data_IF_279495755261
#
_entry.id   IF_279495755261
#
_cell.length_a   1.000
_cell.length_b   1.000
_cell.length_c   1.000
_cell.angle_alpha   90.00
_cell.angle_beta   90.00
_cell.angle_gamma   90.00
#
_symmetry.space_group_name_H-M   'P 1'
#
loop_
_entity.id
_entity.type
_entity.pdbx_description
1 polymer ?
#
# COMPACT_ATOMS: atom_id res chain seq x y z
N UNK A 1 12.34 -13.49 5.22
CA UNK A 1 13.40 -13.69 3.73
C UNK A 1 12.56 -13.32 2.66
N UNK A 2 12.65 -12.39 1.97
CA UNK A 2 11.95 -12.13 0.68
C UNK A 2 12.23 -12.13 -0.99
N UNK A 3 13.99 -13.07 -0.32
CA UNK A 3 14.70 -12.59 -1.58
C UNK A 3 14.30 -13.67 -2.41
N UNK A 4 13.46 -13.23 -3.95
CA UNK A 4 13.28 -13.69 -4.98
C UNK A 4 11.64 -13.73 -5.13
N UNK A 5 10.73 -12.87 -3.74
CA UNK A 5 9.51 -12.79 -4.00
C UNK A 5 9.04 -11.25 -5.29
N UNK A 6 8.36 -11.75 -6.04
CA UNK A 6 8.08 -10.74 -7.41
C UNK A 6 6.18 -10.32 -6.60
N UNK A 7 6.18 -9.00 -6.94
CA UNK A 7 4.84 -7.87 -7.21
C UNK A 7 4.23 -8.46 -8.75
N UNK A 8 2.79 -8.71 -8.27
CA UNK A 8 1.86 -9.24 -9.19
C UNK A 8 0.63 -8.44 -8.91
N UNK A 9 0.22 -7.44 -9.89
CA UNK A 9 -0.95 -6.50 -10.18
C UNK A 9 -1.78 -8.03 -10.72
N UNK A 10 -2.80 -7.53 -10.00
CA UNK A 10 -3.84 -8.95 -11.05
C UNK A 10 -5.11 -8.30 -10.37
N UNK A 11 -5.98 -7.13 -11.40
CA UNK A 11 -7.04 -7.18 -11.91
C UNK A 11 -6.77 -5.57 -12.90
N UNK A 12 -7.65 -5.61 -13.59
CA UNK A 12 -8.38 -4.89 -14.74
C UNK A 12 -6.79 -4.25 -16.11
N UNK A 13 -6.66 -5.55 -16.62
CA UNK A 13 -6.05 -5.21 -17.65
C UNK A 13 -4.50 -3.90 -17.70
N UNK A 14 -4.28 -3.80 -16.78
CA UNK A 14 -3.08 -2.60 -15.99
C UNK A 14 -1.54 -3.37 -16.53
N UNK A 15 -0.90 -3.33 -17.53
CA UNK A 15 0.27 -3.96 -17.54
C UNK A 15 1.40 -3.43 -16.65
N UNK A 16 1.18 -2.39 -15.80
CA UNK A 16 1.85 -1.94 -15.16
C UNK A 16 3.08 -1.16 -15.71
N UNK A 17 4.10 -0.63 -15.11
CA UNK A 17 5.50 0.07 -15.43
C UNK A 17 5.92 -0.65 -15.14
N UNK A 18 7.45 -0.52 -15.82
CA UNK A 18 8.87 -1.18 -15.00
C UNK A 18 9.36 -0.88 -13.98
N UNK A 19 8.58 -0.02 -13.81
CA UNK A 19 8.83 0.58 -12.08
C UNK A 19 7.99 0.91 -11.24
N UNK A 20 6.57 0.75 -11.25
CA UNK A 20 5.97 0.65 -10.24
C UNK A 20 4.54 -0.06 -10.57
N UNK A 21 3.71 -0.27 -9.63
CA UNK A 21 2.51 -0.36 -9.60
C UNK A 21 1.55 0.74 -10.01
N UNK A 22 0.66 0.58 -10.91
CA UNK A 22 -0.52 1.67 -11.19
C UNK A 22 -1.82 0.67 -10.60
N UNK A 23 -2.51 1.49 -9.58
CA UNK A 23 -3.48 0.95 -8.81
C UNK A 23 -4.68 2.06 -9.29
N UNK A 24 -5.96 1.47 -9.86
CA UNK A 24 -6.95 1.99 -10.25
C UNK A 24 -7.86 2.21 -8.96
N UNK A 25 -8.44 3.25 -8.75
CA UNK A 25 -9.47 3.84 -7.97
C UNK A 25 -10.53 3.09 -8.12
N UNK A 26 -11.18 2.35 -8.95
CA UNK A 26 -12.19 0.98 -8.90
C UNK A 26 -11.65 -0.15 -8.14
N UNK A 27 -10.38 -0.59 -7.87
CA UNK A 27 -9.70 -1.14 -7.41
C UNK A 27 -8.92 -2.54 -7.70
N UNK A 28 -7.88 -2.61 -7.19
CA UNK A 28 -7.42 -3.77 -7.53
C UNK A 28 -6.70 -4.99 -6.53
N UNK A 29 -5.86 -5.88 -6.67
CA UNK A 29 -5.18 -6.95 -6.10
C UNK A 29 -3.74 -6.49 -6.08
N UNK A 30 -3.16 -6.45 -5.13
CA UNK A 30 -1.53 -7.05 -5.06
C UNK A 30 -1.38 -8.48 -4.45
N UNK A 31 -0.90 -9.13 -5.75
CA UNK A 31 -0.43 -10.52 -4.68
C UNK A 31 1.19 -10.61 -4.46
N UNK A 32 1.40 -11.06 -3.40
CA UNK A 32 2.98 -11.31 -2.83
C UNK A 32 3.01 -12.85 -3.52
N UNK A 33 4.12 -13.35 -4.01
CA UNK A 33 4.15 -14.78 -4.28
C UNK A 33 5.55 -15.44 -3.88
N UNK A 34 5.81 -16.03 -3.31
CA UNK A 34 6.94 -17.00 -3.23
C UNK A 34 7.92 -17.29 -4.94
N UNK A 35 9.43 -17.77 -4.46
CA UNK A 35 10.01 -18.25 -5.87
C UNK A 35 9.43 -19.43 -6.65
N UNK A 36 8.53 -20.43 -5.97
CA UNK A 36 7.44 -21.08 -6.66
C UNK A 36 6.13 -20.98 -7.06
N UNK A 37 5.85 -19.92 -6.97
CA UNK A 37 4.48 -19.15 -7.42
C UNK A 37 3.48 -19.17 -6.22
N UNK A 38 3.78 -19.81 -5.03
CA UNK A 38 2.75 -19.85 -3.91
C UNK A 38 2.36 -18.13 -3.56
N UNK A 39 0.96 -18.10 -3.10
CA UNK A 39 0.64 -16.78 -2.44
C UNK A 39 1.28 -16.51 -1.14
N UNK A 40 1.92 -15.89 -0.92
CA UNK A 40 2.76 -15.31 0.41
C UNK A 40 1.65 -14.27 1.39
N UNK A 41 1.17 -13.65 -0.09
CA UNK A 41 0.48 -12.45 0.56
C UNK A 41 -0.80 -11.90 -0.67
N UNK A 42 -1.87 -11.21 -0.01
CA UNK A 42 -2.60 -10.63 -1.08
C UNK A 42 -3.07 -9.82 -0.08
N UNK A 43 -3.46 -8.59 -0.94
CA UNK A 43 -3.51 -7.05 -0.40
C UNK A 43 -4.45 -6.47 -1.67
N UNK A 44 -6.05 -5.75 -0.80
CA UNK A 44 -6.57 -5.37 -1.68
C UNK A 44 -6.62 -3.60 -1.70
N UNK A 45 -6.49 -2.97 -3.02
CA UNK A 45 -6.48 -1.77 -2.84
C UNK A 45 -8.31 -1.44 -3.16
N UNK A 46 -8.40 -0.34 -2.75
CA UNK A 46 -10.19 0.33 -3.33
C UNK A 46 -11.41 -0.25 -2.44
N UNK A 47 -12.49 0.55 -3.31
CA UNK A 47 -13.70 0.24 -2.37
C UNK A 47 -13.70 -1.03 -2.20
N UNK A 48 -14.07 -0.83 -0.79
CA UNK A 48 -14.43 -2.65 -0.14
C UNK A 48 -13.19 -3.39 0.28
N UNK A 49 -11.56 -2.72 0.11
CA UNK A 49 -10.22 -3.12 0.08
C UNK A 49 -9.85 -3.03 1.92
N UNK A 50 -8.84 -3.89 1.56
CA UNK A 50 -8.34 -3.32 2.91
C UNK A 50 -7.29 -1.71 2.76
N UNK A 51 -6.96 -1.53 1.84
CA UNK A 51 -7.02 0.09 1.37
C UNK A 51 -7.73 0.66 0.72
N UNK A 52 -8.73 1.68 1.34
CA UNK A 52 -9.48 2.50 0.39
C UNK A 52 -8.87 3.31 -0.12
N UNK A 53 -9.28 3.84 -1.33
CA UNK A 53 -8.57 4.64 -2.21
C UNK A 53 -8.40 6.08 -1.66
N UNK A 54 -7.15 6.40 -1.12
CA UNK A 54 -7.16 7.66 -0.78
C UNK A 54 -7.81 9.02 -1.01
N UNK A 55 -8.11 9.98 -0.97
CA UNK A 55 -8.57 11.42 -1.73
C UNK A 55 -7.17 12.17 -1.79
N UNK A 56 -6.85 12.46 -2.75
CA UNK A 56 -5.47 13.53 -3.09
C UNK A 56 -4.39 13.05 -1.57
N UNK A 57 -4.43 12.22 -1.15
CA UNK A 57 -3.10 12.23 -0.21
C UNK A 57 -2.50 10.56 0.16
N UNK A 58 -1.16 10.34 0.57
CA UNK A 58 -0.75 8.90 0.84
C UNK A 58 -1.49 8.49 1.90
N UNK A 59 -1.70 7.15 1.76
CA UNK A 59 -2.04 6.49 2.61
C UNK A 59 -0.82 5.78 3.74
N UNK A 60 -1.01 5.14 5.08
CA UNK A 60 -0.23 5.28 6.16
C UNK A 60 -1.08 4.15 6.80
N UNK A 61 -0.11 3.12 7.42
CA UNK A 61 -0.27 2.85 8.50
C UNK A 61 -0.63 3.18 10.13
N UNK A 62 -1.78 3.41 11.06
CA UNK A 62 -2.29 4.20 11.90
C UNK A 62 -2.71 2.95 13.20
N UNK A 63 -1.56 2.55 14.04
CA UNK A 63 -0.10 3.33 14.15
C UNK A 63 0.79 2.81 13.11
N UNK A 64 2.00 3.31 12.89
CA UNK A 64 3.24 3.04 11.98
C UNK A 64 3.40 1.50 12.76
N UNK A 65 3.58 0.96 11.22
CA UNK A 65 3.42 -0.72 11.24
C UNK A 65 2.61 -1.73 11.71
N UNK A 66 1.80 -1.71 12.41
CA UNK A 66 0.94 -2.32 13.34
C UNK A 66 -0.61 -2.05 12.77
N UNK A 67 -0.93 -1.07 12.73
CA UNK A 67 -2.16 -0.26 12.00
C UNK A 67 -2.84 -0.70 11.11
N UNK A 68 -4.21 -0.48 10.81
CA UNK A 68 -4.98 -0.07 9.81
C UNK A 68 -4.50 0.57 9.35
N UNK A 69 -4.73 0.98 7.48
CA UNK A 69 -4.52 1.76 6.72
C UNK A 69 -5.66 3.01 6.70
N UNK A 70 -5.05 4.10 7.15
CA UNK A 70 -5.76 5.55 6.86
C UNK A 70 -5.08 6.68 6.28
N UNK A 71 -6.07 7.18 5.32
CA UNK A 71 -4.91 8.49 4.70
C UNK A 71 -4.21 9.00 5.80
N UNK A 72 -3.29 9.86 5.29
CA UNK A 72 -2.24 10.38 5.99
C UNK A 72 -2.84 11.39 6.79
N UNK A 73 -3.95 12.12 6.30
CA UNK A 73 -4.41 13.22 7.18
C UNK A 73 -4.76 13.14 8.59
N UNK A 74 -5.46 11.32 8.41
CA UNK A 74 -5.76 11.13 9.74
C UNK A 74 -5.13 10.06 10.76
N UNK A 75 -3.98 10.23 10.03
CA UNK A 75 -3.13 9.74 10.92
C UNK A 75 -2.62 9.78 12.64
N UNK A 76 -2.51 9.25 13.60
CA UNK A 76 -2.10 10.30 14.85
C UNK A 76 -0.36 10.47 14.51
N UNK A 77 -0.29 12.32 14.60
CA UNK A 77 1.22 12.28 14.45
C UNK A 77 1.07 13.36 13.21
N UNK A 78 0.26 13.27 12.26
CA UNK A 78 0.95 13.89 11.15
C UNK A 78 0.58 15.17 10.58
N UNK A 79 0.14 15.89 11.61
CA UNK A 79 -0.37 17.22 12.30
C UNK A 79 -0.73 18.04 10.40
N UNK A 80 -1.94 17.20 10.13
CA UNK A 80 -2.99 17.27 8.86
C UNK A 80 -2.17 17.47 7.54
N UNK A 81 -0.63 16.62 7.97
CA UNK A 81 0.34 16.81 6.74
C UNK A 81 -0.31 16.02 5.79
N UNK A 82 -0.38 16.14 4.34
CA UNK A 82 -1.31 14.73 3.05
C UNK A 82 -0.46 13.86 2.54
N UNK A 83 1.19 14.12 2.71
CA UNK A 83 2.30 13.14 2.04
C UNK A 83 2.76 12.79 3.40
N UNK A 84 3.03 11.54 3.30
CA UNK A 84 4.09 10.90 4.02
C UNK A 84 5.57 11.10 3.94
N UNK A 85 6.37 11.97 4.78
CA UNK A 85 7.52 11.92 4.55
C UNK A 85 8.38 11.24 4.18
N UNK A 86 8.39 10.06 4.41
CA UNK A 86 9.17 8.27 4.52
C UNK A 86 9.98 8.38 6.38
N UNK A 87 9.23 9.29 6.90
CA UNK A 87 9.36 8.42 8.65
C UNK A 87 8.52 8.10 9.05
N UNK A 88 8.40 7.21 10.29
CA UNK A 88 7.61 7.38 11.22
C UNK A 88 6.72 8.57 11.49
N UNK A 89 5.53 8.83 12.12
CA UNK A 89 5.03 10.13 12.69
C UNK A 89 5.29 10.67 13.33
N UNK A 90 6.58 10.15 13.94
CA UNK A 90 7.25 10.88 15.15
C UNK A 90 8.98 11.42 14.42
N UNK A 91 9.08 10.97 12.88
CA UNK A 91 9.86 11.31 12.37
C UNK A 91 11.21 10.23 12.69
N UNK A 92 11.27 8.98 13.23
CA UNK A 92 12.19 8.29 13.62
C UNK A 92 12.36 7.28 12.25
N UNK A 93 13.19 6.77 11.73
CA UNK A 93 13.00 5.70 10.66
C UNK A 93 12.93 4.55 10.81
N UNK A 94 12.08 4.24 9.80
CA UNK A 94 11.02 2.99 9.79
C UNK A 94 11.99 1.78 10.12
#
# INVERSE_FOLDING_TARGET
DTGGASFVVANAADPGFSFGLALDNAGDALRLVDADGRLVALFSYGPGGELPAPSDESATRSPDGTGPFVGHTAADGAAGAIFSPGTRVDGASF
#
